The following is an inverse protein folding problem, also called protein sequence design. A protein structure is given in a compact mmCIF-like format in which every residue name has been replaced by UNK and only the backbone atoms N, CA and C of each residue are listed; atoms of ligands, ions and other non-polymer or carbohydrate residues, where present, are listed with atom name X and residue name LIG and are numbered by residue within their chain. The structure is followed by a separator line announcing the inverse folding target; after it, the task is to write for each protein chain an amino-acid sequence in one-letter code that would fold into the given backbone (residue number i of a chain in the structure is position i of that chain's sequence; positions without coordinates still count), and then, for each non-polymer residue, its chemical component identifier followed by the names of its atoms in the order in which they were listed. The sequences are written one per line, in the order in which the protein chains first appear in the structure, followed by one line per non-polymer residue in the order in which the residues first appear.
data_IF_903995389102
#
_entry.id   IF_903995389102
#
_cell.length_a   1.000
_cell.length_b   1.000
_cell.length_c   1.000
_cell.angle_alpha   90.00
_cell.angle_beta   90.00
_cell.angle_gamma   90.00
#
_symmetry.space_group_name_H-M   'P 1'
#
loop_
_entity.id
_entity.type
_entity.pdbx_description
1 polymer ?
#
# COMPACT_ATOMS: atom_id res chain seq x y z
N UNK A 1 84.06 -24.70 58.79
CA UNK A 1 83.80 -23.91 57.30
C UNK A 1 81.90 -24.50 57.57
N UNK A 2 81.05 -23.65 57.45
CA UNK A 2 79.92 -24.06 57.66
C UNK A 2 79.10 -23.62 56.15
N UNK A 3 78.03 -24.60 56.22
CA UNK A 3 76.91 -24.37 55.23
C UNK A 3 76.30 -22.95 55.12
N UNK A 4 75.82 -22.55 53.75
CA UNK A 4 74.67 -21.63 53.74
C UNK A 4 74.60 -21.13 52.11
N UNK A 5 72.85 -22.14 51.66
CA UNK A 5 72.31 -21.38 50.94
C UNK A 5 72.63 -21.57 49.57
N UNK A 6 72.31 -22.21 48.71
CA UNK A 6 71.62 -21.47 47.51
C UNK A 6 70.45 -21.21 47.38
N UNK A 7 70.24 -20.06 46.53
CA UNK A 7 69.10 -19.98 46.72
C UNK A 7 69.07 -18.73 45.21
N UNK A 8 68.72 -19.50 44.02
CA UNK A 8 68.04 -18.66 42.64
C UNK A 8 68.53 -17.23 42.46
N UNK A 9 68.93 -17.26 41.21
CA UNK A 9 68.97 -15.77 40.38
C UNK A 9 68.11 -16.44 38.96
N UNK A 10 66.58 -16.27 39.57
CA UNK A 10 65.60 -16.24 38.17
C UNK A 10 65.27 -14.51 38.02
N UNK A 11 65.80 -14.14 37.19
CA UNK A 11 66.07 -12.66 36.69
C UNK A 11 64.70 -12.57 35.56
N UNK A 12 63.21 -12.20 36.46
CA UNK A 12 61.94 -11.62 35.81
C UNK A 12 62.22 -10.55 35.77
N UNK A 13 62.22 -9.95 33.98
CA UNK A 13 62.13 -8.52 33.58
C UNK A 13 60.84 -8.67 34.03
N UNK A 14 60.54 -7.25 34.72
CA UNK A 14 59.23 -6.32 34.83
C UNK A 14 59.13 -5.81 34.05
N UNK A 15 58.58 -5.77 32.77
CA UNK A 15 57.98 -4.69 31.98
C UNK A 15 57.07 -3.64 32.74
N UNK A 16 57.63 -2.71 33.29
CA UNK A 16 56.85 -1.10 33.67
C UNK A 16 55.76 -1.13 32.39
N UNK A 17 54.77 -1.00 32.63
CA UNK A 17 54.01 -0.44 31.54
C UNK A 17 53.71 1.26 32.19
N UNK A 18 54.13 2.15 30.61
CA UNK A 18 53.89 3.45 30.99
C UNK A 18 53.58 3.92 31.70
N UNK A 19 53.13 4.88 32.63
CA UNK A 19 52.44 5.31 33.49
C UNK A 19 51.31 5.85 32.89
N UNK A 20 49.73 6.23 33.37
CA UNK A 20 48.56 6.91 32.40
C UNK A 20 49.47 8.29 32.30
N UNK A 21 49.50 9.32 31.34
CA UNK A 21 49.61 10.23 31.05
C UNK A 21 48.29 11.37 31.81
N UNK A 22 48.71 12.05 32.83
CA UNK A 22 47.36 12.43 33.47
C UNK A 22 47.55 13.97 32.90
N UNK A 23 46.46 13.95 31.92
CA UNK A 23 46.64 14.73 31.29
C UNK A 23 45.75 15.98 32.09
N UNK A 24 46.17 17.14 31.90
CA UNK A 24 45.65 18.20 33.08
C UNK A 24 44.12 18.22 32.66
N UNK A 25 43.43 18.34 33.90
CA UNK A 25 41.79 18.47 34.06
C UNK A 25 41.76 20.36 33.45
N UNK A 26 41.41 20.29 32.54
CA UNK A 26 41.31 21.51 31.41
C UNK A 26 40.02 21.45 32.03
N UNK A 27 39.75 23.21 32.72
CA UNK A 27 38.39 23.63 33.35
C UNK A 27 37.58 23.97 32.25
N UNK A 28 36.65 22.88 32.45
CA UNK A 28 35.85 23.64 31.15
C UNK A 28 35.32 25.09 31.33
N UNK A 29 36.05 25.34 29.32
CA UNK A 29 36.33 26.78 28.95
C UNK A 29 34.43 27.32 29.62
N UNK A 30 33.94 28.44 30.28
CA UNK A 30 33.46 29.18 30.85
C UNK A 30 32.08 29.18 29.66
N UNK A 31 32.13 29.21 28.24
CA UNK A 31 31.32 29.08 27.26
C UNK A 31 30.82 28.35 26.84
N UNK A 32 29.56 28.04 26.22
CA UNK A 32 28.60 27.04 26.30
C UNK A 32 27.47 26.56 26.99
N UNK A 33 26.55 25.77 27.13
CA UNK A 33 25.95 24.52 27.58
C UNK A 33 26.64 23.78 28.68
N UNK A 34 25.99 23.98 29.96
CA UNK A 34 26.39 22.44 30.40
C UNK A 34 25.39 21.03 30.48
N UNK A 35 26.67 19.93 30.41
CA UNK A 35 25.58 18.91 29.67
C UNK A 35 24.31 18.92 30.49
N UNK A 36 23.10 18.60 29.01
CA UNK A 36 21.58 18.43 29.43
C UNK A 36 21.29 19.52 28.83
N UNK A 37 21.40 20.66 29.21
CA UNK A 37 21.32 21.88 29.21
C UNK A 37 20.03 22.12 27.79
N UNK A 38 20.27 21.49 26.94
CA UNK A 38 19.51 21.13 25.42
C UNK A 38 18.82 22.71 25.18
N UNK A 39 19.53 23.46 24.93
CA UNK A 39 19.01 24.62 24.45
C UNK A 39 19.10 24.90 22.96
N UNK A 40 17.72 25.66 22.57
CA UNK A 40 17.17 25.36 21.00
C UNK A 40 16.85 26.51 20.52
N UNK A 41 17.01 27.40 21.55
CA UNK A 41 16.73 29.01 20.82
C UNK A 41 17.79 29.50 19.91
N UNK A 42 17.10 30.23 18.76
CA UNK A 42 17.76 31.23 18.02
C UNK A 42 18.84 31.96 18.59
N UNK A 43 19.98 32.01 17.45
CA UNK A 43 20.81 32.83 17.95
C UNK A 43 21.13 33.26 19.22
N UNK A 44 21.23 32.40 20.26
CA UNK A 44 21.65 31.48 21.40
C UNK A 44 23.22 31.34 21.44
N UNK A 45 23.83 32.53 21.84
CA UNK A 45 25.48 32.46 21.95
C UNK A 45 26.36 31.34 22.96
N UNK A 46 25.85 30.64 23.60
CA UNK A 46 26.15 29.47 24.21
C UNK A 46 25.51 28.52 23.00
N UNK A 47 24.74 28.05 22.32
CA UNK A 47 24.04 27.36 21.03
C UNK A 47 25.06 27.65 20.14
N UNK A 48 25.78 28.67 19.67
CA UNK A 48 27.25 28.75 19.14
C UNK A 48 28.03 28.27 19.35
N UNK A 49 29.02 28.31 20.31
CA UNK A 49 29.48 27.75 20.69
C UNK A 49 29.62 26.27 21.13
N UNK A 50 28.23 25.73 21.58
CA UNK A 50 28.25 24.07 21.48
C UNK A 50 28.25 23.43 20.25
N UNK A 51 27.59 24.36 18.80
CA UNK A 51 27.58 24.16 17.48
C UNK A 51 29.26 24.15 16.70
N UNK A 52 30.09 25.65 17.06
CA UNK A 52 30.99 25.21 16.84
C UNK A 52 32.16 24.19 17.73
N UNK A 53 31.88 23.68 18.48
CA UNK A 53 32.52 22.30 19.15
C UNK A 53 32.33 21.33 18.82
N UNK A 54 30.93 21.27 18.50
CA UNK A 54 30.53 20.07 17.60
C UNK A 54 31.42 19.79 15.84
N UNK A 55 31.47 20.91 15.23
CA UNK A 55 31.93 21.49 14.04
C UNK A 55 33.41 20.47 13.90
N UNK A 56 33.95 20.48 15.08
CA UNK A 56 35.36 20.54 15.16
C UNK A 56 35.74 19.56 15.58
N UNK A 57 35.46 19.00 16.04
CA UNK A 57 34.68 17.34 17.20
C UNK A 57 34.36 16.67 15.23
N UNK A 58 33.56 16.94 14.73
CA UNK A 58 33.20 16.29 13.73
C UNK A 58 34.06 16.16 12.86
N UNK A 59 35.47 17.30 12.05
CA UNK A 59 36.47 17.32 11.74
C UNK A 59 37.21 16.07 12.06
N UNK A 60 37.89 16.67 13.15
CA UNK A 60 38.63 15.78 13.42
C UNK A 60 38.44 14.00 13.98
N UNK A 61 36.72 13.91 13.94
CA UNK A 61 36.52 12.47 13.61
C UNK A 61 36.31 11.98 12.69
N UNK A 62 36.26 12.94 11.60
CA UNK A 62 36.24 12.09 9.97
C UNK A 62 37.84 12.20 9.92
N UNK A 63 38.79 12.84 9.72
CA UNK A 63 40.18 12.77 9.60
C UNK A 63 40.15 11.09 10.19
N UNK A 64 40.16 10.93 11.40
CA UNK A 64 40.47 9.83 12.25
C UNK A 64 39.87 8.63 11.54
N UNK A 65 38.88 8.48 11.22
CA UNK A 65 38.00 7.56 9.85
C UNK A 65 38.35 7.26 8.67
N UNK A 66 39.34 8.65 8.12
CA UNK A 66 39.77 8.06 7.00
C UNK A 66 39.95 8.88 5.86
N UNK A 67 38.63 10.21 6.28
CA UNK A 67 38.54 11.16 5.40
C UNK A 67 40.33 11.87 4.53
N UNK A 68 39.88 11.97 3.48
CA UNK A 68 41.39 12.70 2.55
C UNK A 68 41.36 14.24 3.37
N UNK A 69 40.51 14.72 3.64
CA UNK A 69 40.03 16.40 3.47
C UNK A 69 38.89 16.43 4.50
N UNK A 70 39.00 17.72 5.90
CA UNK A 70 37.94 18.03 6.66
C UNK A 70 38.30 19.40 6.94
N UNK A 71 37.59 20.22 6.51
CA UNK A 71 37.55 21.88 7.07
C UNK A 71 36.28 22.45 7.86
N UNK A 72 36.46 23.01 8.79
CA UNK A 72 35.38 23.49 9.34
C UNK A 72 34.83 25.18 8.50
N UNK A 73 33.98 25.00 8.46
CA UNK A 73 33.51 26.75 7.87
C UNK A 73 34.23 27.13 6.79
N UNK A 74 34.77 26.30 5.76
CA UNK A 74 35.42 26.80 4.70
C UNK A 74 34.46 26.75 3.21
N UNK A 75 34.40 28.21 2.78
CA UNK A 75 34.14 28.60 1.70
C UNK A 75 34.00 27.53 0.58
N UNK A 76 33.09 27.49 0.03
CA UNK A 76 32.86 26.42 -1.55
C UNK A 76 31.61 27.24 -2.32
N UNK A 77 32.33 28.17 -3.15
CA UNK A 77 32.45 28.78 -3.89
C UNK A 77 31.28 30.09 -3.57
N UNK A 78 29.82 30.13 -3.84
CA UNK A 78 29.22 31.22 -2.88
C UNK A 78 28.47 30.69 -1.40
N UNK A 79 28.95 29.76 -1.09
CA UNK A 79 28.36 28.57 0.47
C UNK A 79 29.51 28.24 1.22
N UNK A 80 29.32 28.86 2.37
CA UNK A 80 29.90 27.96 3.80
C UNK A 80 29.25 27.11 4.40
N UNK A 81 29.32 25.71 3.98
CA UNK A 81 28.95 24.32 4.71
C UNK A 81 29.39 24.56 6.77
N UNK A 82 29.02 24.53 7.55
CA UNK A 82 29.53 23.78 8.71
C UNK A 82 30.63 23.13 8.86
N UNK A 83 30.60 21.75 7.13
CA UNK A 83 32.10 21.09 7.74
C UNK A 83 32.04 20.76 6.27
N UNK A 84 33.04 21.04 5.74
CA UNK A 84 33.27 20.50 4.12
C UNK A 84 34.20 19.23 4.26
N UNK A 85 34.05 18.30 3.57
CA UNK A 85 34.94 16.62 3.86
C UNK A 85 35.16 16.22 2.38
N UNK A 86 36.15 15.43 2.30
CA UNK A 86 36.04 14.67 0.78
C UNK A 86 37.01 13.18 0.73
N UNK A 87 36.14 12.37 0.06
CA UNK A 87 36.68 11.03 0.28
C UNK A 87 36.62 10.52 -1.21
N UNK A 88 38.03 10.60 -1.88
CA UNK A 88 38.22 9.93 -3.06
C UNK A 88 37.55 11.23 -4.04
N UNK A 89 36.83 11.24 -5.17
CA UNK A 89 36.32 11.93 -5.83
C UNK A 89 35.25 12.79 -5.46
N UNK A 90 34.39 12.55 -4.16
CA UNK A 90 33.40 12.84 -3.67
C UNK A 90 33.46 13.99 -2.97
N UNK A 91 32.52 14.70 -2.65
CA UNK A 91 33.00 16.00 -2.16
C UNK A 91 31.49 16.14 -1.09
N UNK A 92 32.00 16.47 0.14
CA UNK A 92 30.56 16.05 0.92
C UNK A 92 30.32 17.54 1.85
N UNK A 93 28.90 17.81 2.25
CA UNK A 93 29.27 18.56 3.29
C UNK A 93 28.02 18.20 4.50
N UNK A 94 28.49 18.98 5.85
CA UNK A 94 27.67 18.92 7.13
C UNK A 94 27.42 19.91 7.36
N UNK A 95 25.86 20.08 7.48
CA UNK A 95 25.25 21.08 8.12
C UNK A 95 24.64 20.85 9.75
N UNK A 96 25.17 21.54 10.13
CA UNK A 96 25.02 21.54 11.67
C UNK A 96 24.33 22.99 12.42
N UNK A 97 23.07 22.86 12.87
CA UNK A 97 22.14 23.56 13.22
C UNK A 97 21.83 22.95 14.56
N UNK A 98 21.43 24.38 15.82
CA UNK A 98 21.03 23.75 17.21
C UNK A 98 20.04 24.34 17.10
N UNK A 99 19.26 25.35 16.25
CA UNK A 99 18.01 25.66 16.14
C UNK A 99 17.08 24.66 15.11
N UNK A 100 15.67 24.66 15.96
CA UNK A 100 14.82 24.09 14.55
C UNK A 100 15.06 24.79 13.30
N UNK A 101 14.92 24.05 12.50
CA UNK A 101 15.11 25.12 10.98
C UNK A 101 13.87 24.07 9.90
N UNK A 102 13.32 25.06 9.29
CA UNK A 102 11.86 24.32 8.62
C UNK A 102 12.34 23.53 7.57
N UNK A 103 11.45 22.10 6.75
CA UNK A 103 12.15 22.07 5.52
C UNK A 103 12.24 21.87 4.46
N UNK A 104 11.36 23.57 4.06
CA UNK A 104 11.86 24.27 3.03
C UNK A 104 13.08 24.76 2.72
N UNK A 105 13.61 25.53 4.34
CA UNK A 105 14.83 26.13 4.12
C UNK A 105 15.99 25.24 4.32
N UNK A 106 15.81 23.79 4.90
CA UNK A 106 16.75 22.66 4.92
C UNK A 106 16.84 22.42 3.02
N UNK A 107 15.53 21.90 2.30
CA UNK A 107 15.79 22.07 0.91
C UNK A 107 16.42 22.72 0.45
N UNK A 108 16.45 23.96 -0.07
CA UNK A 108 16.80 25.00 -0.78
C UNK A 108 18.42 25.02 0.07
N UNK A 109 18.62 25.28 0.84
CA UNK A 109 20.05 25.26 1.08
C UNK A 109 20.80 23.97 0.88
N UNK A 110 20.45 22.62 0.94
CA UNK A 110 20.72 21.42 0.39
C UNK A 110 21.22 21.86 -1.33
N UNK A 111 20.34 22.15 -1.99
CA UNK A 111 20.00 22.60 -3.48
C UNK A 111 20.98 23.48 -3.70
N UNK A 112 21.47 24.62 -2.78
CA UNK A 112 22.37 25.57 -3.29
C UNK A 112 23.84 24.62 -3.04
N UNK A 113 23.96 23.98 -2.21
CA UNK A 113 25.21 23.48 -1.76
C UNK A 113 25.41 22.42 -2.82
N UNK A 114 24.40 21.61 -3.31
CA UNK A 114 24.78 20.75 -4.44
C UNK A 114 25.01 21.63 -5.35
N UNK A 115 24.25 22.95 -6.04
CA UNK A 115 24.58 23.52 -7.33
C UNK A 115 25.65 23.70 -7.17
N UNK A 116 26.55 24.09 -5.77
CA UNK A 116 28.07 24.28 -5.88
C UNK A 116 29.30 23.11 -5.84
N UNK A 117 29.12 22.30 -6.15
CA UNK A 117 29.99 20.71 -6.24
C UNK A 117 29.50 19.87 -5.07
N UNK A 118 28.95 19.76 -3.75
CA UNK A 118 28.40 18.58 -3.08
C UNK A 118 27.96 17.25 -3.67
N UNK A 119 28.02 16.45 -3.54
CA UNK A 119 27.57 15.07 -4.09
C UNK A 119 26.62 14.88 -3.08
N UNK A 120 26.94 14.62 -1.42
CA UNK A 120 26.10 14.87 -0.52
C UNK A 120 26.08 15.80 0.25
N UNK A 121 25.01 15.95 1.37
CA UNK A 121 24.77 16.91 2.44
C UNK A 121 24.63 16.13 3.57
N UNK A 122 24.80 16.12 4.57
CA UNK A 122 23.99 15.81 5.67
C UNK A 122 23.74 16.85 6.51
N UNK A 123 22.74 16.77 7.55
CA UNK A 123 22.14 17.35 8.56
C UNK A 123 22.22 17.26 9.77
N UNK A 124 22.47 17.53 11.13
CA UNK A 124 22.43 17.61 12.00
C UNK A 124 21.94 18.73 12.91
N UNK A 125 20.53 18.45 13.08
CA UNK A 125 19.78 19.44 13.30
C UNK A 125 19.24 18.77 14.80
N UNK A 126 17.91 19.24 15.75
CA UNK A 126 17.38 18.84 16.54
C UNK A 126 16.38 17.86 16.21
N UNK A 127 16.17 16.82 17.28
CA UNK A 127 14.49 16.12 16.37
C UNK A 127 13.80 17.01 16.24
N UNK A 128 13.08 16.36 15.28
CA UNK A 128 11.95 17.06 14.14
C UNK A 128 11.23 16.27 13.42
N UNK A 129 9.92 16.16 12.57
CA UNK A 129 9.04 15.89 11.80
C UNK A 129 9.79 15.77 10.42
N UNK A 130 11.10 16.77 10.02
CA UNK A 130 11.06 16.65 8.40
C UNK A 130 12.52 15.93 8.40
N UNK A 131 13.16 15.71 10.05
CA UNK A 131 14.46 14.59 9.64
C UNK A 131 14.30 13.40 8.92
N UNK A 132 13.09 12.56 8.60
CA UNK A 132 13.24 11.45 7.79
C UNK A 132 12.76 11.71 6.02
N UNK A 133 12.90 13.35 5.87
CA UNK A 133 12.40 14.02 4.43
C UNK A 133 13.45 14.40 3.79
N UNK A 134 15.10 14.28 4.75
CA UNK A 134 16.30 14.74 3.81
C UNK A 134 17.30 13.72 4.68
N UNK A 135 18.34 13.96 3.92
CA UNK A 135 19.14 13.44 4.85
C UNK A 135 20.05 13.82 5.75
N UNK A 136 19.17 13.53 7.01
CA UNK A 136 19.90 14.10 8.44
C UNK A 136 19.53 13.54 9.24
N UNK A 137 20.34 13.67 10.70
CA UNK A 137 20.40 13.09 12.24
C UNK A 137 19.51 14.32 12.76
N UNK A 138 18.91 13.70 13.83
CA UNK A 138 18.42 14.21 14.65
C UNK A 138 18.93 13.97 16.06
N UNK A 139 19.93 15.77 16.50
CA UNK A 139 20.35 14.84 17.83
C UNK A 139 19.96 15.66 18.68
N UNK A 140 19.80 14.82 19.67
CA UNK A 140 19.43 15.61 20.72
C UNK A 140 20.14 16.37 21.96
N UNK A 141 21.56 16.25 22.12
CA UNK A 141 22.16 17.06 22.99
C UNK A 141 23.48 17.42 22.00
N UNK A 142 23.59 18.91 22.09
CA UNK A 142 25.01 19.76 21.52
C UNK A 142 26.06 19.87 22.29
N UNK A 143 25.71 20.26 23.60
CA UNK A 143 26.65 20.03 24.39
C UNK A 143 26.87 18.91 25.10
N UNK A 144 26.89 17.99 25.11
CA UNK A 144 27.10 16.25 25.79
C UNK A 144 28.55 16.41 26.50
N UNK A 145 28.47 15.61 27.52
CA UNK A 145 29.42 15.40 28.63
C UNK A 145 30.65 14.22 27.22
N UNK A 146 31.92 14.77 27.49
CA UNK A 146 32.94 14.26 26.46
C UNK A 146 32.91 13.98 25.38
N UNK A 147 31.93 15.34 24.62
CA UNK A 147 31.65 15.03 23.33
C UNK A 147 31.06 13.77 22.80
N UNK A 148 29.99 13.39 23.20
CA UNK A 148 29.41 11.71 23.01
C UNK A 148 28.04 12.22 22.66
N UNK A 149 28.23 12.46 21.48
CA UNK A 149 26.53 12.73 20.43
C UNK A 149 26.18 11.65 20.27
N UNK A 150 24.47 12.04 20.41
CA UNK A 150 23.96 11.25 20.01
C UNK A 150 23.01 11.42 19.22
N UNK A 151 22.41 10.50 17.53
CA UNK A 151 21.31 10.91 16.95
C UNK A 151 20.27 9.77 17.58
N UNK A 152 18.88 10.71 17.92
CA UNK A 152 17.98 10.02 18.49
C UNK A 152 16.84 9.74 17.19
N UNK A 153 17.35 10.10 15.88
CA UNK A 153 16.04 10.11 14.71
C UNK A 153 16.92 10.18 13.78
N UNK A 154 16.24 9.41 12.35
CA UNK A 154 17.29 9.25 11.33
C UNK A 154 17.90 7.99 10.98
N UNK A 155 18.22 7.20 11.70
CA UNK A 155 18.68 6.22 11.74
C UNK A 155 17.18 4.75 11.38
N UNK A 156 18.06 3.75 10.45
CA UNK A 156 17.03 2.95 10.21
C UNK A 156 17.57 1.49 10.68
N UNK A 157 17.11 0.55 11.17
CA UNK A 157 17.50 -1.19 11.27
C UNK A 157 16.50 -1.97 10.76
N UNK A 158 16.81 -2.52 9.80
CA UNK A 158 16.04 -4.22 9.43
C UNK A 158 15.35 -4.58 10.79
N UNK A 159 13.94 -4.79 10.34
CA UNK A 159 13.29 -5.79 11.04
C UNK A 159 12.90 -7.27 10.18
N UNK A 160 12.88 -8.05 11.26
CA UNK A 160 12.98 -9.54 11.13
C UNK A 160 11.64 -9.82 9.70
N UNK A 161 10.65 -8.93 9.45
CA UNK A 161 9.96 -8.80 8.19
C UNK A 161 10.57 -8.33 6.84
N UNK A 162 12.12 -8.08 7.23
CA UNK A 162 12.65 -7.52 6.39
C UNK A 162 12.34 -6.15 5.96
N UNK A 163 11.35 -5.27 6.78
CA UNK A 163 11.03 -3.88 6.90
C UNK A 163 12.56 -2.88 6.91
N UNK A 164 12.43 -2.15 6.81
CA UNK A 164 13.84 -1.23 7.79
C UNK A 164 12.37 0.06 8.31
N UNK A 165 13.00 -0.07 9.89
CA UNK A 165 11.97 0.66 10.36
C UNK A 165 12.86 1.57 11.45
N UNK A 166 12.83 2.65 11.92
CA UNK A 166 13.77 3.51 13.00
C UNK A 166 13.94 2.72 14.01
N UNK A 167 15.22 3.30 14.14
CA UNK A 167 16.14 2.56 15.01
C UNK A 167 15.61 3.12 16.63
N UNK A 168 15.03 2.21 17.45
CA UNK A 168 14.47 2.35 18.84
C UNK A 168 15.39 2.88 20.17
N UNK A 169 16.79 2.98 19.53
CA UNK A 169 17.89 3.44 20.60
C UNK A 169 18.51 4.49 19.97
N UNK A 170 19.09 5.33 20.98
CA UNK A 170 19.69 6.43 20.47
C UNK A 170 20.96 6.13 19.87
N UNK A 171 21.61 6.53 18.51
CA UNK A 171 22.90 6.12 17.66
C UNK A 171 23.81 6.97 18.04
N UNK A 172 24.98 6.34 18.39
CA UNK A 172 26.22 7.41 18.29
C UNK A 172 26.77 7.99 17.12
N UNK A 173 26.42 9.47 16.82
CA UNK A 173 27.18 10.23 15.82
C UNK A 173 28.38 9.51 15.17
N UNK A 174 29.24 9.04 16.53
CA UNK A 174 30.79 8.69 16.28
C UNK A 174 30.60 7.14 15.39
N UNK A 175 29.67 6.44 15.69
CA UNK A 175 29.28 5.18 14.70
C UNK A 175 28.99 5.75 13.06
N UNK A 176 28.36 6.64 13.51
CA UNK A 176 27.32 6.94 12.24
C UNK A 176 28.61 7.65 11.17
N UNK A 177 29.38 8.70 11.70
CA UNK A 177 30.61 8.85 10.59
C UNK A 177 31.50 7.90 10.40
N UNK A 178 31.79 6.88 11.26
CA UNK A 178 32.58 5.91 10.99
C UNK A 178 32.27 4.66 9.35
N UNK A 179 31.11 4.69 10.10
CA UNK A 179 30.30 4.31 8.77
C UNK A 179 29.96 4.77 7.64
N UNK A 180 29.80 5.98 7.56
CA UNK A 180 29.49 6.91 6.51
C UNK A 180 31.05 6.86 5.68
N UNK A 181 31.91 7.30 6.63
CA UNK A 181 33.05 7.39 5.78
C UNK A 181 33.96 6.05 5.41
N UNK A 182 33.24 4.90 5.66
CA UNK A 182 33.40 3.63 5.40
C UNK A 182 32.48 3.43 3.89
N UNK A 183 31.64 3.80 3.73
CA UNK A 183 30.33 3.99 2.87
C UNK A 183 29.74 2.52 3.06
N UNK A 184 29.43 2.31 4.07
CA UNK A 184 28.18 1.47 4.85
C UNK A 184 27.18 1.71 4.95
N UNK A 185 27.01 3.05 5.41
CA UNK A 185 25.80 3.83 5.15
C UNK A 185 25.44 4.49 4.59
N UNK A 186 24.27 4.36 3.94
CA UNK A 186 23.50 5.03 2.83
C UNK A 186 21.84 5.65 3.33
N UNK A 187 21.48 6.63 2.63
CA UNK A 187 20.57 7.17 2.86
C UNK A 187 19.35 6.87 1.64
N UNK A 188 18.34 5.97 2.31
CA UNK A 188 17.01 5.83 1.43
C UNK A 188 16.06 5.90 1.62
N UNK A 189 14.85 6.19 0.69
CA UNK A 189 13.33 6.14 0.88
C UNK A 189 13.33 4.92 1.19
N UNK A 190 12.19 5.34 2.29
CA UNK A 190 11.46 3.73 2.94
C UNK A 190 9.91 3.88 2.53
N UNK A 191 9.66 4.70 2.65
CA UNK A 191 7.91 4.91 2.31
C UNK A 191 8.33 6.09 0.86
N UNK A 192 7.29 6.71 0.39
CA UNK A 192 6.95 7.36 -0.73
C UNK A 192 7.71 8.80 0.06
N UNK A 193 7.61 9.01 0.97
CA UNK A 193 7.85 10.61 1.88
C UNK A 193 9.07 10.79 2.95
N UNK A 194 9.39 9.37 3.40
CA UNK A 194 10.21 9.30 4.64
C UNK A 194 11.33 8.21 4.11
N UNK A 195 12.30 8.30 4.60
CA UNK A 195 13.59 8.25 4.12
C UNK A 195 14.46 8.15 5.88
N UNK A 196 15.56 7.69 5.67
CA UNK A 196 16.72 7.38 6.66
C UNK A 196 17.63 7.05 6.16
N UNK A 197 18.82 6.80 7.52
CA UNK A 197 20.32 6.13 7.03
C UNK A 197 19.82 4.48 7.18
N UNK A 198 20.88 3.28 6.91
CA UNK A 198 20.61 2.21 7.28
C UNK A 198 22.03 1.92 6.70
N UNK A 199 22.50 0.32 6.64
CA UNK A 199 23.66 -0.28 6.38
C UNK A 199 23.09 -0.25 4.65
N UNK A 200 24.09 -0.41 4.41
CA UNK A 200 23.42 -1.13 2.84
C UNK A 200 23.40 -2.07 2.65
N UNK A 201 23.49 -2.95 3.31
CA UNK A 201 22.85 -4.89 3.79
C UNK A 201 21.41 -4.49 4.30
N UNK A 202 21.28 -3.41 4.77
CA UNK A 202 19.55 -3.60 5.65
C UNK A 202 18.56 -3.30 4.34
N UNK A 203 19.30 -1.94 3.44
CA UNK A 203 18.96 -1.52 2.39
C UNK A 203 18.63 -2.91 1.35
N UNK A 204 19.96 -3.48 1.13
CA UNK A 204 19.57 -4.62 0.34
C UNK A 204 18.36 -5.60 0.55
N UNK A 205 18.40 -6.08 2.00
CA UNK A 205 17.45 -6.82 2.62
C UNK A 205 15.94 -6.04 2.21
N UNK A 206 16.14 -4.77 2.68
CA UNK A 206 14.58 -4.23 2.65
C UNK A 206 14.30 -3.93 0.98
N UNK A 207 14.78 -3.70 -0.04
CA UNK A 207 14.58 -3.93 -1.57
C UNK A 207 14.49 -5.06 -2.34
N UNK A 208 15.02 -6.13 -1.79
CA UNK A 208 14.63 -7.72 -1.44
C UNK A 208 13.33 -8.01 -1.02
N UNK A 209 12.93 -7.74 0.22
CA UNK A 209 11.75 -7.96 0.81
C UNK A 209 10.76 -7.25 0.01
N UNK A 210 10.84 -5.82 -0.18
CA UNK A 210 9.61 -5.21 -1.35
C UNK A 210 9.10 -5.82 -2.46
N UNK A 211 10.86 -6.22 -2.91
CA UNK A 211 10.23 -6.89 -4.59
C UNK A 211 9.95 -8.27 -4.56
N UNK A 212 9.75 -8.68 -3.19
CA UNK A 212 9.02 -10.13 -3.19
C UNK A 212 7.54 -9.69 -2.93
N UNK A 213 7.34 -8.47 -2.43
CA UNK A 213 5.37 -8.30 -1.99
C UNK A 213 5.05 -7.99 -3.62
N UNK A 214 5.35 -6.92 -4.20
CA UNK A 214 5.48 -6.35 -5.20
C UNK A 214 5.49 -7.93 -6.52
N UNK A 215 5.82 -8.62 -6.15
CA UNK A 215 5.81 -9.95 -7.38
C UNK A 215 4.18 -10.74 -7.02
N UNK A 216 4.10 -11.15 -5.70
CA UNK A 216 3.19 -11.91 -4.96
C UNK A 216 1.53 -10.51 -5.20
N UNK A 217 1.92 -9.30 -4.90
CA UNK A 217 0.77 -8.45 -5.41
C UNK A 217 0.30 -8.75 -7.20
N UNK A 218 1.24 -8.76 -7.82
CA UNK A 218 1.05 -8.59 -9.41
C UNK A 218 0.60 -10.08 -9.84
N UNK A 219 0.92 -11.19 -9.11
CA UNK A 219 0.22 -12.79 -9.36
C UNK A 219 -1.56 -12.56 -8.95
N UNK A 220 -1.25 -11.76 -7.33
CA UNK A 220 -2.78 -11.80 -7.00
C UNK A 220 -4.12 -11.04 -8.18
N UNK A 221 -3.33 -9.56 -8.81
CA UNK A 221 -4.20 -9.01 -10.03
C UNK A 221 -4.44 -9.82 -10.86
N UNK A 222 -2.93 -10.76 -11.36
CA UNK A 222 -3.40 -11.43 -12.40
C UNK A 222 -4.58 -12.58 -12.18
N UNK A 223 -4.67 -13.14 -11.01
CA UNK A 223 -5.54 -14.20 -10.45
C UNK A 223 -6.88 -13.30 -10.57
N UNK A 224 -7.51 -12.12 -9.88
CA UNK A 224 -8.19 -11.36 -10.07
C UNK A 224 -8.83 -10.97 -11.39
N UNK A 225 -7.80 -10.77 -12.45
CA UNK A 225 -8.43 -10.28 -13.50
C UNK A 225 -8.74 -11.65 -14.23
N UNK A 226 -8.14 -13.03 -14.05
CA UNK A 226 -8.60 -14.15 -14.60
C UNK A 226 -10.27 -14.51 -13.82
N UNK A 227 -10.23 -14.41 -12.88
CA UNK A 227 -11.38 -14.64 -11.90
C UNK A 227 -12.76 -13.76 -12.51
N UNK A 228 -12.36 -12.30 -13.12
CA UNK A 228 -13.45 -11.19 -13.40
C UNK A 228 -13.82 -11.71 -14.76
N UNK A 229 -12.94 -12.11 -15.41
CA UNK A 229 -13.07 -12.88 -17.06
C UNK A 229 -14.19 -13.93 -17.25
N UNK A 230 -14.06 -14.81 -16.38
CA UNK A 230 -14.64 -15.91 -15.87
C UNK A 230 -16.30 -15.99 -15.39
N UNK A 231 -16.10 -14.56 -15.08
CA UNK A 231 -17.37 -14.33 -14.31
C UNK A 231 -18.13 -13.53 -15.14
N UNK A 232 -17.82 -12.25 -16.36
CA UNK A 232 -18.25 -11.90 -17.24
C UNK A 232 -18.35 -13.10 -18.29
N UNK A 233 -17.56 -14.05 -18.37
CA UNK A 233 -18.14 -15.15 -19.43
C UNK A 233 -19.68 -16.08 -19.13
N UNK A 234 -19.65 -16.58 -17.35
CA UNK A 234 -20.44 -17.26 -17.27
C UNK A 234 -22.21 -15.91 -16.75
N UNK A 235 -22.36 -14.57 -16.82
CA UNK A 235 -22.84 -13.70 -16.77
C UNK A 235 -23.63 -13.90 -18.38
N UNK A 236 -22.98 -13.77 -19.31
CA UNK A 236 -23.04 -14.01 -20.70
C UNK A 236 -23.58 -15.02 -20.87
N UNK A 237 -22.92 -15.98 -20.45
CA UNK A 237 -23.87 -17.43 -20.88
C UNK A 237 -25.19 -17.34 -19.86
N UNK A 238 -25.51 -17.04 -18.73
CA UNK A 238 -26.38 -17.15 -17.99
C UNK A 238 -27.58 -16.54 -18.86
N UNK A 239 -26.98 -14.92 -19.41
CA UNK A 239 -27.96 -14.12 -20.36
C UNK A 239 -28.92 -14.51 -21.40
N UNK A 240 -27.57 -15.53 -22.61
CA UNK A 240 -28.11 -16.13 -23.31
C UNK A 240 -29.42 -17.04 -22.89
N UNK A 241 -28.77 -18.31 -21.78
CA UNK A 241 -30.19 -18.85 -21.32
C UNK A 241 -31.62 -18.39 -20.95
N UNK A 242 -31.30 -17.75 -19.98
CA UNK A 242 -32.50 -16.54 -20.02
C UNK A 242 -32.74 -16.24 -21.26
N UNK A 243 -32.64 -15.41 -21.90
CA UNK A 243 -32.93 -15.50 -23.62
C UNK A 243 -33.83 -16.22 -24.15
N UNK A 244 -33.15 -17.63 -24.51
CA UNK A 244 -33.34 -18.69 -24.78
C UNK A 244 -35.08 -19.18 -24.10
N UNK A 245 -35.12 -19.01 -22.85
CA UNK A 245 -36.23 -19.39 -22.04
C UNK A 245 -37.22 -18.49 -22.41
N UNK A 246 -37.18 -17.62 -22.28
CA UNK A 246 -37.94 -16.43 -22.53
C UNK A 246 -38.84 -16.55 -24.22
N UNK A 247 -37.87 -16.97 -25.13
CA UNK A 247 -38.57 -17.08 -26.30
C UNK A 247 -38.96 -18.37 -26.72
N UNK A 248 -39.08 -19.54 -25.52
CA UNK A 248 -39.98 -20.83 -25.14
C UNK A 248 -41.18 -20.25 -24.57
N UNK A 249 -41.08 -19.15 -23.33
CA UNK A 249 -42.36 -19.02 -23.19
C UNK A 249 -43.10 -18.16 -23.90
N UNK A 250 -42.64 -17.08 -24.74
CA UNK A 250 -43.41 -16.51 -25.25
C UNK A 250 -44.21 -17.37 -26.45
N UNK A 251 -43.31 -18.34 -27.43
CA UNK A 251 -43.95 -19.56 -28.14
C UNK A 251 -45.04 -20.19 -27.37
N UNK A 252 -45.04 -20.99 -25.85
CA UNK A 252 -46.20 -21.25 -25.40
C UNK A 252 -47.11 -20.62 -25.14
N UNK A 253 -47.19 -19.33 -24.84
CA UNK A 253 -48.15 -18.26 -24.88
C UNK A 253 -49.13 -18.46 -26.04
N UNK A 254 -48.30 -18.12 -27.17
CA UNK A 254 -49.02 -18.18 -28.58
C UNK A 254 -49.59 -19.35 -28.87
N UNK A 255 -49.26 -20.79 -28.15
CA UNK A 255 -49.79 -21.90 -28.53
C UNK A 255 -51.12 -21.80 -27.42
N UNK A 256 -50.85 -21.63 -26.41
CA UNK A 256 -52.09 -21.17 -25.57
C UNK A 256 -53.09 -20.16 -25.93
N UNK A 257 -52.61 -19.70 -26.44
CA UNK A 257 -53.90 -18.51 -27.60
C UNK A 257 -54.49 -18.73 -28.62
N UNK A 258 -53.84 -19.88 -29.00
CA UNK A 258 -54.12 -20.88 -30.06
C UNK A 258 -54.88 -21.59 -29.94
N UNK A 259 -55.21 -22.39 -28.73
CA UNK A 259 -55.69 -23.33 -28.31
C UNK A 259 -56.99 -22.41 -27.42
N UNK A 260 -57.20 -21.55 -26.83
CA UNK A 260 -58.35 -21.17 -26.31
C UNK A 260 -59.18 -20.30 -27.55
N UNK A 261 -58.20 -19.90 -28.54
CA UNK A 261 -59.20 -19.54 -29.76
C UNK A 261 -60.11 -20.60 -30.40
N UNK A 262 -59.20 -21.60 -30.53
CA UNK A 262 -59.87 -23.19 -31.25
C UNK A 262 -60.77 -23.78 -29.94
N UNK A 263 -60.93 -23.25 -28.84
CA UNK A 263 -61.63 -23.90 -27.73
C UNK A 263 -63.21 -23.20 -27.90
N UNK A 264 -63.20 -21.75 -28.51
CA UNK A 264 -63.85 -21.32 -28.36
C UNK A 264 -64.88 -21.31 -29.75
N UNK A 265 -64.32 -21.95 -30.65
CA UNK A 265 -64.84 -22.35 -32.37
C UNK A 265 -65.60 -23.74 -31.75
N UNK A 266 -65.07 -24.70 -31.17
CA UNK A 266 -65.56 -26.04 -30.65
C UNK A 266 -66.65 -25.68 -30.11
N UNK A 267 -66.82 -24.89 -28.88
CA UNK A 267 -67.83 -24.27 -28.17
C UNK A 267 -68.63 -23.48 -29.16
N UNK A 268 -68.84 -22.98 -30.06
CA UNK A 268 -69.44 -22.24 -30.71
C UNK A 268 -70.00 -23.85 -32.41
N UNK A 269 -69.22 -24.43 -32.32
CA UNK A 269 -69.81 -25.49 -33.12
C UNK A 269 -70.75 -26.45 -32.55
N UNK A 270 -70.09 -26.70 -30.94
CA UNK A 270 -71.29 -27.21 -29.98
C UNK A 270 -72.71 -26.82 -29.62
N UNK A 271 -72.92 -25.44 -29.92
CA UNK A 271 -74.04 -24.56 -29.95
C UNK A 271 -75.08 -24.96 -30.87
N UNK A 272 -74.08 -24.60 -32.63
CA UNK A 272 -74.77 -24.86 -33.79
C UNK A 272 -75.17 -25.84 -33.75
N UNK A 273 -74.37 -27.07 -33.35
CA UNK A 273 -75.08 -28.24 -33.44
C UNK A 273 -76.23 -28.49 -32.71
N UNK A 274 -76.25 -28.21 -31.45
CA UNK A 274 -77.40 -28.27 -29.95
C UNK A 274 -78.71 -27.47 -31.14
N UNK A 275 -78.66 -26.69 -31.62
CA UNK A 275 -79.47 -25.92 -32.40
C UNK A 275 -80.16 -26.45 -33.23
N UNK A 276 -79.08 -27.23 -34.10
CA UNK A 276 -79.39 -28.22 -35.55
C UNK A 276 -80.41 -29.14 -34.60
N UNK A 277 -80.10 -29.89 -33.62
CA UNK A 277 -80.93 -30.94 -32.97
C UNK A 277 -82.18 -30.84 -32.72
N UNK A 278 -82.17 -29.38 -32.21
CA UNK A 278 -83.52 -28.76 -31.70
C UNK A 278 -84.30 -28.88 -33.27
N UNK A 279 -83.54 -28.04 -34.19
CA UNK A 279 -84.47 -27.95 -35.28
C UNK A 279 -84.91 -28.94 -36.08
N UNK A 280 -84.25 -30.20 -36.14
CA UNK A 280 -84.57 -31.90 -36.75
C UNK A 280 -85.70 -32.12 -36.07
N UNK A 281 -85.00 -32.31 -34.48
CA UNK A 281 -86.57 -32.47 -33.77
C UNK A 281 -88.11 -32.10 -33.95
N UNK A 282 -88.01 -30.47 -34.12
CA UNK A 282 -89.27 -29.70 -34.67
C UNK A 282 -89.57 -30.27 -35.91
N UNK A 283 -88.83 -30.58 -36.87
CA UNK A 283 -89.37 -31.11 -38.27
C UNK A 283 -89.88 -32.76 -38.18
N UNK A 284 -89.17 -33.32 -37.66
CA UNK A 284 -89.31 -35.01 -37.10
C UNK A 284 -91.06 -34.75 -37.00
N UNK A 285 -91.44 -34.22 -35.68
CA UNK A 285 -92.93 -33.77 -35.32
C UNK A 285 -94.09 -32.90 -35.90
N UNK A 286 -92.87 -32.17 -36.79
CA UNK A 286 -94.45 -31.66 -37.85
C UNK A 286 -94.38 -32.79 -39.04
N UNK A 287 -93.47 -33.52 -39.60
CA UNK A 287 -93.95 -34.71 -40.32
C UNK A 287 -94.76 -35.72 -39.37
N UNK A 288 -95.07 -36.00 -38.65
CA UNK A 288 -95.57 -37.05 -38.00
C UNK A 288 -97.20 -36.05 -37.77
N UNK A 289 -97.24 -35.25 -37.56
CA UNK A 289 -98.25 -33.69 -37.74
C UNK A 289 -99.37 -34.35 -39.08
N UNK A 290 -98.39 -33.88 -39.86
CA UNK A 290 -98.61 -34.18 -41.36
C UNK A 290 -98.77 -35.60 -41.40
N UNK A 291 -98.48 -36.35 -40.92
CA UNK A 291 -98.42 -37.74 -41.73
C UNK A 291 -100.15 -38.07 -41.59
N UNK A 292 -100.41 -37.84 -39.67
CA UNK A 292 -101.55 -37.82 -39.09
C UNK A 292 -102.70 -37.52 -39.67
N UNK A 293 -102.58 -35.70 -40.17
CA UNK A 293 -103.30 -35.58 -40.69
C UNK A 293 -103.78 -35.96 -42.36
N UNK A 294 -103.09 -35.89 -43.10
CA UNK A 294 -102.64 -37.19 -44.17
C UNK A 294 -103.69 -37.90 -44.25
N UNK A 295 -103.56 -39.14 -42.95
CA UNK A 295 -104.25 -40.54 -42.59
C UNK A 295 -105.78 -40.53 -42.13
N UNK A 296 -105.94 -39.29 -41.56
CA UNK A 296 -107.32 -38.68 -41.36
C UNK A 296 -108.01 -38.57 -42.50
N UNK A 297 -107.40 -37.68 -43.02
CA UNK A 297 -108.22 -37.19 -44.97
C UNK A 297 -108.15 -38.14 -45.54
N UNK A 298 -107.39 -39.38 -45.62
CA UNK A 298 -107.31 -40.58 -46.14
C UNK A 298 -108.86 -41.52 -45.45
N UNK A 299 -108.54 -41.35 -44.84
CA UNK A 299 -109.58 -42.09 -43.86
C UNK A 299 -111.03 -41.43 -43.98
N UNK A 300 -111.31 -40.52 -44.15
CA UNK A 300 -112.76 -39.53 -44.35
C UNK A 300 -112.63 -39.68 -45.95
N UNK A 301 -111.90 -39.74 -46.55
CA UNK A 301 -112.43 -40.00 -48.25
C UNK A 301 -113.00 -41.52 -48.62
N UNK A 302 -112.06 -42.71 -47.79
CA UNK A 302 -112.97 -43.95 -47.82
C UNK A 302 -113.84 -44.16 -47.44
N UNK A 303 -114.19 -43.27 -46.20
CA UNK A 303 -115.68 -43.43 -45.65
C UNK A 303 -116.55 -42.88 -46.24
N UNK A 304 -116.78 -41.74 -47.17
CA UNK A 304 -117.06 -41.01 -48.05
C UNK A 304 -117.06 -41.89 -49.30
N UNK A 305 -116.43 -42.49 -49.79
CA UNK A 305 -116.16 -43.41 -51.05
C UNK A 305 -117.46 -44.88 -50.50
N UNK A 306 -117.23 -45.40 -49.15
CA UNK A 306 -118.10 -46.18 -49.06
C UNK A 306 -119.17 -46.08 -48.76
N UNK A 307 -119.75 -44.96 -48.05
CA UNK A 307 -120.67 -44.34 -48.28
C UNK A 307 -121.91 -44.03 -49.51
N UNK A 308 -120.96 -43.99 -50.78
CA UNK A 308 -121.93 -43.92 -51.87
C UNK A 308 -121.75 -45.27 -52.53
N UNK A 309 -121.01 -46.20 -51.85
CA UNK A 309 -121.13 -47.33 -52.57
C UNK A 309 -122.54 -48.20 -51.79
N UNK A 310 -122.35 -47.27 -50.98
CA UNK A 310 -123.80 -48.43 -49.77
C UNK A 310 -125.35 -47.60 -50.34
N UNK A 311 -125.26 -46.62 -50.97
CA UNK A 311 -126.28 -45.71 -51.83
C UNK A 311 -126.84 -46.29 -53.20
N UNK A 312 -126.15 -47.43 -53.39
CA UNK A 312 -126.22 -47.36 -55.05
C UNK A 312 -126.81 -49.40 -54.82
#
# INVERSE_FOLDING_TARGET
MSTKERAEIGGHAVVLAPDPIDLPVVKPNPRGHEPGERCREADCGNCHWDVQRLKYWLRGWLLACGADDAEVDRPLGAQTPSVLWRNGSRLYAIEVRSAPVSLTEAQERTARLRAVGCDEVLWLCPPGFWVPRLPALGVDDFAPSVCRYQAVSGMLATVPAGVVEPHERPWPVRDFIEGWVAGELAWGYRDETTGGWATVADWEQHTRAQALVIAQQRQELMHQRTALALARKATRDKAKQVHKLLGRLERAEQVVEQLDSARRRLADHDRVDATLRVTIAKQREALVHWQLITCFAMLVIVAFIAAGILLH
#
